data_IF_894594771701
#
_entry.id   IF_894594771701
#
_cell.length_a   1.000
_cell.length_b   1.000
_cell.length_c   1.000
_cell.angle_alpha   90.00
_cell.angle_beta   90.00
_cell.angle_gamma   90.00
#
_symmetry.space_group_name_H-M   'P 1'
#
loop_
_entity.id
_entity.type
_entity.pdbx_description
1 polymer ?
#
# COMPACT_ATOMS: atom_id res chain seq x y z
N UNK A 1 -14.34 -2.65 -1.78
CA UNK A 1 -13.96 -2.84 -3.42
C UNK A 1 -12.57 -3.32 -3.91
N UNK A 2 -12.68 -4.35 -3.98
CA UNK A 2 -11.27 -5.22 -4.61
C UNK A 2 -11.03 -3.94 -6.48
N UNK A 3 -9.85 -3.75 -5.98
CA UNK A 3 -9.15 -3.50 -7.58
C UNK A 3 -8.72 -4.19 -7.75
N UNK A 4 -7.51 -5.04 -7.94
CA UNK A 4 -6.81 -6.45 -8.08
C UNK A 4 -6.39 -7.20 -7.30
N UNK A 5 -6.18 -8.38 -8.21
CA UNK A 5 -6.08 -9.60 -7.07
C UNK A 5 -4.40 -10.37 -8.36
N UNK A 6 -4.10 -10.48 -7.08
CA UNK A 6 -2.92 -11.26 -7.86
C UNK A 6 -2.33 -12.64 -6.71
N UNK A 7 -1.68 -13.28 -7.45
CA UNK A 7 -1.19 -14.82 -6.72
C UNK A 7 0.46 -14.41 -6.87
N UNK A 8 1.19 -14.23 -5.41
CA UNK A 8 2.87 -14.27 -5.66
C UNK A 8 3.66 -15.49 -5.80
N UNK A 9 4.63 -15.16 -6.33
CA UNK A 9 5.37 -16.53 -6.58
C UNK A 9 6.24 -16.19 -5.40
N UNK A 10 6.51 -15.36 -4.78
CA UNK A 10 7.60 -15.73 -3.68
C UNK A 10 8.56 -14.69 -4.04
N UNK A 11 8.75 -14.13 -5.14
CA UNK A 11 10.08 -13.41 -5.77
C UNK A 11 9.21 -12.47 -6.23
N UNK A 12 10.45 -11.42 -6.83
CA UNK A 12 10.16 -10.00 -7.19
C UNK A 12 9.47 -10.49 -8.63
N UNK A 13 8.42 -9.78 -9.31
CA UNK A 13 7.41 -10.01 -10.30
C UNK A 13 7.23 -8.78 -10.46
N UNK A 14 6.39 -8.34 -11.96
CA UNK A 14 5.74 -7.14 -12.14
C UNK A 14 4.72 -7.56 -13.59
N UNK A 15 3.42 -7.13 -13.27
CA UNK A 15 2.24 -7.75 -14.27
C UNK A 15 2.08 -6.29 -14.78
N UNK A 16 1.69 -6.54 -16.21
CA UNK A 16 0.40 -5.29 -16.87
C UNK A 16 -0.73 -5.94 -16.60
N UNK A 17 -1.64 -5.06 -16.67
CA UNK A 17 -3.06 -5.75 -16.90
C UNK A 17 -4.01 -5.63 -17.86
N UNK A 18 -4.16 -6.75 -18.51
CA UNK A 18 -4.53 -6.32 -19.88
C UNK A 18 -5.60 -5.93 -20.20
N UNK A 19 -5.44 -4.86 -21.41
CA UNK A 19 -6.73 -4.15 -22.02
C UNK A 19 -8.22 -4.98 -21.65
N UNK A 20 -9.31 -4.28 -21.18
CA UNK A 20 -10.60 -4.76 -21.48
C UNK A 20 -10.89 -5.81 -20.51
N UNK A 21 -9.72 -6.40 -19.38
CA UNK A 21 -9.66 -6.80 -17.78
C UNK A 21 -10.28 -5.68 -16.98
N UNK A 22 -11.27 -7.15 -16.09
CA UNK A 22 -11.89 -6.06 -14.98
C UNK A 22 -11.04 -4.65 -14.23
N UNK A 23 -9.93 -5.38 -13.93
CA UNK A 23 -8.78 -3.99 -13.21
C UNK A 23 -8.68 -3.00 -14.13
N UNK A 24 -8.05 -3.21 -15.24
CA UNK A 24 -7.96 -2.27 -15.78
C UNK A 24 -9.46 -1.17 -16.52
N UNK A 25 -9.75 -1.91 -16.50
CA UNK A 25 -11.71 -0.96 -16.41
C UNK A 25 -11.76 -0.46 -15.12
N UNK A 26 -10.84 -0.89 -13.95
CA UNK A 26 -10.98 0.37 -12.84
C UNK A 26 -9.92 0.43 -12.77
N UNK A 27 -8.80 1.16 -13.87
CA UNK A 27 -8.02 2.09 -14.21
C UNK A 27 -7.06 1.92 -13.62
N UNK A 28 -6.09 0.49 -13.45
CA UNK A 28 -5.18 -0.31 -12.81
C UNK A 28 -4.31 -0.30 -14.31
N UNK A 29 -3.08 -0.12 -14.84
CA UNK A 29 -2.43 -0.08 -15.35
C UNK A 29 -1.21 -1.44 -15.33
N UNK A 30 -0.94 -2.13 -13.50
CA UNK A 30 -0.11 -3.01 -13.59
C UNK A 30 -0.03 -2.68 -11.70
N UNK A 31 1.03 -3.58 -11.89
CA UNK A 31 1.76 -3.91 -10.24
C UNK A 31 3.09 -4.49 -10.13
N UNK A 32 4.02 -3.73 -9.27
CA UNK A 32 4.89 -4.34 -9.23
C UNK A 32 5.15 -5.13 -7.96
N UNK A 33 5.58 -5.81 -7.33
CA UNK A 33 6.44 -6.60 -5.89
C UNK A 33 7.66 -6.95 -6.30
N UNK A 34 8.29 -6.03 -4.86
CA UNK A 34 10.01 -6.16 -4.95
C UNK A 34 10.40 -6.25 -3.36
N UNK A 35 11.29 -7.07 -3.36
CA UNK A 35 11.47 -7.20 -1.76
C UNK A 35 12.50 -6.35 -1.28
N UNK A 36 12.61 -5.57 -0.26
CA UNK A 36 13.72 -4.05 0.02
C UNK A 36 13.69 -4.34 1.31
N UNK A 37 15.07 -4.16 1.95
CA UNK A 37 15.37 -4.31 3.18
C UNK A 37 15.47 -2.54 3.87
N UNK A 38 14.50 -2.51 4.73
CA UNK A 38 14.32 -0.82 5.40
C UNK A 38 14.78 -0.85 6.79
N UNK A 39 15.45 -0.44 7.37
CA UNK A 39 15.88 -0.18 8.59
C UNK A 39 16.46 -1.38 9.02
N UNK A 40 16.96 -2.41 8.65
CA UNK A 40 17.40 -3.65 8.70
C UNK A 40 16.25 -5.24 8.63
N UNK A 41 15.27 -4.50 8.40
CA UNK A 41 14.28 -5.34 8.52
C UNK A 41 13.82 -5.15 6.83
N UNK A 42 13.28 -7.02 6.56
CA UNK A 42 12.98 -7.24 5.23
C UNK A 42 10.97 -7.26 4.44
N UNK A 43 11.23 -6.05 4.41
CA UNK A 43 9.73 -5.85 3.42
C UNK A 43 9.73 -5.92 2.15
N UNK A 44 8.12 -6.53 2.06
CA UNK A 44 7.33 -6.38 1.18
C UNK A 44 7.12 -5.48 0.17
N UNK A 45 7.81 -4.28 -0.84
CA UNK A 45 7.12 -3.40 -1.17
C UNK A 45 6.39 -3.69 -2.25
N UNK A 46 5.12 -3.04 -2.43
CA UNK A 46 4.45 -3.45 -4.03
C UNK A 46 3.79 -2.14 -4.23
N UNK A 47 4.09 -1.94 -5.55
CA UNK A 47 3.41 -0.95 -5.96
C UNK A 47 2.33 -0.62 -7.20
N UNK A 48 1.54 0.13 -7.06
CA UNK A 48 0.31 0.27 -8.39
C UNK A 48 0.47 1.16 -9.06
N UNK A 49 0.23 0.88 -10.59
CA UNK A 49 0.39 1.97 -11.29
C UNK A 49 -1.48 2.56 -11.96
N UNK A 50 -2.22 3.64 -11.96
CA UNK A 50 -3.49 3.96 -12.54
C UNK A 50 -3.34 5.10 -13.77
N UNK A 51 -4.16 4.39 -14.41
CA UNK A 51 -4.55 5.26 -15.26
C UNK A 51 -5.31 6.65 -15.57
N UNK A 52 -5.06 7.58 -14.92
CA UNK A 52 -5.53 8.90 -14.29
C UNK A 52 -6.00 9.33 -16.02
N UNK A 53 -5.39 9.49 -17.23
CA UNK A 53 -5.76 10.21 -17.97
C UNK A 53 -6.74 9.43 -19.03
N UNK A 54 -6.99 8.38 -18.53
CA UNK A 54 -7.87 7.43 -19.42
C UNK A 54 -9.62 7.90 -19.22
N UNK A 55 -10.61 8.26 -20.27
CA UNK A 55 -11.70 8.56 -20.33
C UNK A 55 -12.48 7.90 -19.51
N UNK A 56 -13.26 8.47 -18.35
CA UNK A 56 -14.25 7.50 -18.06
C UNK A 56 -13.11 6.66 -16.33
N UNK A 57 -12.03 7.34 -16.00
CA UNK A 57 -11.58 6.83 -14.89
C UNK A 57 -12.08 7.62 -13.66
N UNK A 58 -12.65 7.00 -12.63
CA UNK A 58 -13.00 7.39 -10.97
C UNK A 58 -11.66 8.02 -10.50
N UNK A 59 -12.14 9.54 -10.34
CA UNK A 59 -10.59 10.02 -10.20
C UNK A 59 -11.38 9.94 -8.35
N UNK A 60 -11.85 9.51 -7.60
CA UNK A 60 -12.36 9.15 -6.13
C UNK A 60 -11.18 7.92 -6.49
N UNK A 61 -10.65 7.11 -7.51
CA UNK A 61 -10.19 5.83 -6.74
C UNK A 61 -8.53 6.35 -6.53
N UNK A 62 -8.21 7.87 -6.55
CA UNK A 62 -6.84 8.20 -6.15
C UNK A 62 -7.42 8.99 -4.84
N UNK A 63 -8.37 9.28 -4.29
CA UNK A 63 -8.83 10.36 -3.21
C UNK A 63 -9.17 8.89 -1.96
N UNK A 64 -9.68 7.90 -2.79
CA UNK A 64 -10.15 7.27 -1.80
C UNK A 64 -8.77 5.99 -1.01
N UNK A 65 -8.91 5.77 0.36
CA UNK A 65 -7.87 4.99 1.27
C UNK A 65 -7.72 3.41 0.36
N UNK A 66 -6.73 3.09 -0.27
CA UNK A 66 -6.53 1.98 -0.26
C UNK A 66 -5.65 0.96 0.58
N UNK A 67 -5.68 -0.18 0.22
CA UNK A 67 -4.67 -1.32 1.41
C UNK A 67 -5.04 -2.35 0.40
N UNK A 68 -3.35 -2.67 0.99
CA UNK A 68 -2.75 -3.99 0.20
C UNK A 68 -2.65 -5.02 1.48
N UNK A 69 -3.42 -6.12 0.74
CA UNK A 69 -3.97 -7.09 1.64
C UNK A 69 -3.01 -8.66 1.33
N UNK A 70 -2.32 -9.20 2.48
CA UNK A 70 -1.59 -10.44 1.53
C UNK A 70 -2.78 -11.09 2.54
N UNK A 71 -3.32 -12.13 1.70
CA UNK A 71 -4.38 -13.59 2.23
C UNK A 71 -3.37 -14.78 1.92
N UNK A 72 -3.20 -15.94 3.17
CA UNK A 72 -3.43 -16.86 3.00
C UNK A 72 -3.58 -17.60 1.61
N UNK A 73 -3.02 -19.30 1.30
CA UNK A 73 -4.22 -19.90 0.34
C UNK A 73 -5.60 -20.16 0.92
N UNK A 74 -5.86 -20.20 2.37
CA UNK A 74 -7.04 -20.47 3.11
C UNK A 74 -7.86 -19.17 3.24
N UNK A 75 -7.39 -17.82 2.53
CA UNK A 75 -7.84 -16.68 2.64
C UNK A 75 -7.96 -15.82 4.22
N UNK A 76 -7.23 -16.37 5.04
CA UNK A 76 -6.64 -16.07 5.65
C UNK A 76 -6.33 -14.39 5.96
N UNK A 77 -6.18 -13.35 6.77
CA UNK A 77 -5.42 -11.79 6.41
C UNK A 77 -3.83 -12.19 7.45
N UNK A 78 -3.09 -12.23 6.44
CA UNK A 78 -1.80 -12.48 7.41
C UNK A 78 -1.43 -11.01 7.40
N UNK A 79 -1.31 -9.59 6.47
CA UNK A 79 -0.78 -8.64 6.60
C UNK A 79 -1.66 -7.68 6.18
N UNK A 80 -2.08 -6.56 6.30
CA UNK A 80 -2.72 -5.56 5.68
C UNK A 80 -1.94 -4.49 6.04
N UNK A 81 -1.88 -3.42 4.75
CA UNK A 81 -0.71 -1.94 4.61
C UNK A 81 -1.67 -1.30 3.68
N UNK A 82 -2.07 -0.20 3.92
CA UNK A 82 -2.26 1.08 3.93
C UNK A 82 -1.57 1.82 3.00
N UNK A 83 -1.82 1.83 1.75
CA UNK A 83 -1.17 2.89 0.54
C UNK A 83 -1.39 4.63 0.94
N UNK A 84 -0.50 4.93 2.26
CA UNK A 84 -0.41 6.31 2.70
C UNK A 84 0.56 6.68 1.38
N UNK A 85 -0.06 7.65 0.91
CA UNK A 85 0.95 8.46 -0.33
C UNK A 85 0.54 9.61 -0.18
N UNK A 86 -0.15 10.47 0.75
CA UNK A 86 -0.07 12.29 0.85
C UNK A 86 0.69 12.36 1.67
N UNK A 87 0.29 11.45 3.17
CA UNK A 87 1.23 11.89 4.38
C UNK A 87 2.90 11.14 4.49
N UNK A 88 2.72 10.26 3.52
CA UNK A 88 3.85 9.53 3.26
C UNK A 88 4.96 10.69 2.07
N UNK A 89 4.48 10.92 1.29
CA UNK A 89 4.75 12.08 0.51
C UNK A 89 5.67 13.41 1.36
N UNK A 90 4.58 13.71 2.30
CA UNK A 90 4.79 15.19 3.25
C UNK A 90 5.76 15.03 3.98
N UNK A 91 5.80 13.52 4.61
CA UNK A 91 7.12 13.15 5.34
C UNK A 91 8.36 13.10 4.56
N UNK A 92 8.36 12.04 3.51
CA UNK A 92 9.51 11.92 2.65
C UNK A 92 9.89 13.69 2.44
N UNK A 93 8.97 14.43 1.84
CA UNK A 93 9.42 16.18 1.31
C UNK A 93 9.84 16.37 2.58
N UNK A 94 9.94 16.73 4.06
CA UNK A 94 9.79 16.72 4.95
C UNK A 94 11.17 15.83 5.60
N UNK A 95 11.57 14.83 5.64
CA UNK A 95 13.18 14.13 5.47
C UNK A 95 14.02 14.86 4.62
N UNK A 96 13.50 14.78 2.97
CA UNK A 96 14.43 15.36 2.06
C UNK A 96 15.08 16.65 2.41
N UNK A 97 13.75 17.62 2.63
CA UNK A 97 14.10 18.92 3.07
C UNK A 97 15.11 19.31 4.64
N UNK A 98 14.62 18.27 5.58
CA UNK A 98 15.42 18.22 6.87
C UNK A 98 16.92 17.46 6.85
N UNK A 99 17.38 16.51 5.54
CA UNK A 99 18.50 15.46 5.93
C UNK A 99 18.51 14.23 6.72
N UNK A 100 17.30 13.84 6.94
CA UNK A 100 16.44 13.26 8.04
C UNK A 100 16.55 11.86 6.95
N UNK A 101 16.70 10.52 7.46
CA UNK A 101 16.86 9.43 7.13
C UNK A 101 15.75 7.73 7.07
N UNK A 102 14.68 8.41 7.84
CA UNK A 102 14.13 7.66 8.45
C UNK A 102 13.35 6.80 7.09
N UNK A 103 12.94 7.37 6.69
CA UNK A 103 12.68 6.83 4.73
C UNK A 103 13.36 6.34 3.44
N UNK A 104 14.91 6.67 3.68
CA UNK A 104 15.83 6.03 3.36
C UNK A 104 15.79 5.33 2.35
N UNK A 105 15.11 3.83 2.88
CA UNK A 105 14.62 3.05 1.73
C UNK A 105 13.47 3.07 0.42
N UNK A 106 12.59 4.26 0.34
CA UNK A 106 11.77 4.32 -1.10
C UNK A 106 12.51 5.62 -1.31
N UNK A 107 13.42 6.64 -0.40
CA UNK A 107 13.58 7.68 -1.74
C UNK A 107 14.93 7.08 -2.85
N UNK A 108 15.49 5.70 -2.38
CA UNK A 108 16.56 4.40 -3.22
C UNK A 108 15.16 4.01 -4.59
N UNK A 109 14.13 3.86 -4.25
CA UNK A 109 13.16 3.21 -5.23
C UNK A 109 12.77 4.09 -6.14
N UNK A 110 12.53 5.46 -5.42
CA UNK A 110 12.30 6.49 -6.64
C UNK A 110 13.55 7.17 -6.99
N UNK A 111 14.77 7.42 -7.03
CA UNK A 111 15.65 8.21 -7.46
C UNK A 111 15.70 8.97 -6.76
N UNK A 112 14.78 9.52 -5.37
CA UNK A 112 14.95 10.74 -4.84
C UNK A 112 14.06 11.19 -5.06
N UNK A 113 13.08 11.13 -6.26
CA UNK A 113 11.90 11.90 -6.47
C UNK A 113 10.77 11.47 -5.75
N UNK A 114 9.62 12.32 -5.44
CA UNK A 114 8.24 11.96 -4.64
C UNK A 114 7.02 11.25 -5.98
N UNK A 115 6.96 10.00 -5.20
CA UNK A 115 6.16 9.09 -6.71
C UNK A 115 4.59 10.27 -7.07
N UNK A 116 4.51 10.57 -8.48
CA UNK A 116 3.21 10.94 -8.60
C UNK A 116 2.35 10.34 -8.35
N UNK A 117 1.14 11.10 -8.31
CA UNK A 117 -0.36 10.77 -7.59
C UNK A 117 -0.92 9.62 -8.39
N UNK A 118 -0.69 9.09 -9.82
CA UNK A 118 -0.88 7.71 -10.15
C UNK A 118 -0.25 6.50 -9.54
N UNK A 119 0.86 6.47 -9.28
CA UNK A 119 1.96 5.80 -8.73
C UNK A 119 1.20 5.44 -6.65
N UNK A 120 0.85 4.65 -6.29
CA UNK A 120 0.67 3.86 -5.37
C UNK A 120 1.68 2.62 -4.59
N UNK A 121 2.19 2.71 -3.53
CA UNK A 121 2.96 2.08 -2.58
C UNK A 121 2.51 1.39 -1.75
N UNK A 122 2.90 0.42 -1.24
CA UNK A 122 2.70 -0.27 0.17
C UNK A 122 3.77 -0.83 0.67
N UNK A 123 4.29 -0.90 2.15
CA UNK A 123 5.12 -1.40 2.67
C UNK A 123 4.39 -2.55 3.64
N UNK A 124 4.30 -3.83 3.29
CA UNK A 124 4.39 -5.33 4.13
C UNK A 124 5.22 -5.74 4.83
N UNK A 125 4.98 -5.60 5.77
CA UNK A 125 6.09 -6.30 7.08
C UNK A 125 5.95 -7.68 6.79
N UNK A 126 6.48 -8.09 5.60
CA UNK A 126 6.34 -9.35 5.81
C UNK A 126 7.37 -9.53 4.40
N UNK A 127 8.55 -10.67 4.52
CA UNK A 127 9.29 -10.90 3.52
C UNK A 127 8.79 -11.71 2.33
N UNK A 128 9.30 -11.20 1.20
CA UNK A 128 8.62 -11.51 0.13
C UNK A 128 8.49 -13.06 -0.24
N UNK A 129 9.56 -13.62 -0.13
CA UNK A 129 10.18 -15.17 0.00
C UNK A 129 8.99 -16.15 0.85
N UNK A 130 8.28 -15.25 2.05
CA UNK A 130 7.75 -16.45 2.75
C UNK A 130 6.67 -16.49 2.73
N UNK A 131 5.68 -15.44 1.65
CA UNK A 131 4.50 -15.30 0.90
C UNK A 131 4.10 -16.04 -0.84
N UNK A 132 5.47 -16.66 -0.96
CA UNK A 132 5.11 -17.79 -1.83
C UNK A 132 3.72 -18.43 -1.75
N UNK A 133 2.93 -18.67 -2.99
CA UNK A 133 1.18 -18.79 -3.10
C UNK A 133 0.27 -18.31 -2.49
N UNK A 134 0.35 -17.10 -1.68
CA UNK A 134 -0.45 -16.12 -1.11
C UNK A 134 -0.79 -15.25 -2.11
N UNK A 135 -2.16 -14.93 -1.64
CA UNK A 135 -3.03 -14.33 -2.78
C UNK A 135 -2.93 -12.07 -2.08
N UNK A 136 -2.36 -11.27 -3.17
CA UNK A 136 -2.24 -10.06 -3.09
C UNK A 136 -3.23 -9.90 -3.47
N UNK A 137 -4.19 -8.69 -2.62
CA UNK A 137 -5.37 -7.90 -2.75
C UNK A 137 -5.09 -6.66 -2.60
N UNK A 138 -5.78 -6.05 -3.64
CA UNK A 138 -5.69 -4.32 -3.31
C UNK A 138 -6.90 -3.88 -3.30
N UNK A 139 -7.12 -3.30 -2.84
CA UNK A 139 -9.00 -2.63 -1.84
C UNK A 139 -9.19 -1.30 -1.91
N UNK A 140 -9.78 -0.75 -2.00
CA UNK A 140 -10.79 0.53 -1.48
C UNK A 140 -11.44 0.31 -0.65
N UNK A 141 -10.94 0.99 0.41
CA UNK A 141 -11.07 0.66 1.84
C UNK A 141 -12.08 2.34 2.11
N UNK A 142 -13.01 2.37 3.57
CA UNK A 142 -13.80 3.28 4.01
C UNK A 142 -12.87 3.85 5.18
N UNK A 143 -12.88 5.27 5.49
CA UNK A 143 -12.39 5.51 6.38
C UNK A 143 -13.28 4.21 8.47
N UNK A 144 -14.34 4.56 8.05
CA UNK A 144 -14.74 3.47 8.94
C UNK A 144 -13.95 2.08 9.14
N UNK A 145 -13.49 1.81 7.68
CA UNK A 145 -12.91 0.08 8.19
C UNK A 145 -12.04 -0.04 8.23
N UNK A 146 -11.49 1.33 8.18
CA UNK A 146 -10.15 1.64 8.72
C UNK A 146 -9.66 1.52 10.22
N UNK A 147 -10.63 2.46 10.97
CA UNK A 147 -10.62 2.74 12.17
C UNK A 147 -11.10 1.42 12.57
N UNK A 148 -12.12 0.82 12.37
CA UNK A 148 -12.83 -0.34 12.80
C UNK A 148 -11.68 -1.56 12.42
N UNK A 149 -10.88 -1.30 12.18
CA UNK A 149 -9.23 -2.42 11.78
C UNK A 149 -8.59 -2.09 13.22
N UNK A 150 -8.38 -0.97 12.44
CA UNK A 150 -6.89 -0.57 13.99
C UNK A 150 -7.41 -0.66 15.22
N UNK A 151 -8.37 -0.14 15.73
CA UNK A 151 -9.56 -0.38 17.28
C UNK A 151 -9.37 -1.87 17.43
N UNK A 152 -9.58 -2.91 16.60
CA UNK A 152 -9.10 -4.21 16.75
C UNK A 152 -8.24 -5.04 16.65
N UNK A 153 -7.15 -4.47 15.78
CA UNK A 153 -5.63 -4.52 16.52
C UNK A 153 -5.01 -4.29 17.35
N UNK A 154 -5.52 -3.52 18.08
CA UNK A 154 -5.37 -2.65 19.56
C UNK A 154 -6.30 -3.65 20.52
N UNK A 155 -7.29 -4.24 20.43
CA UNK A 155 -8.11 -4.64 21.35
C UNK A 155 -7.43 -5.91 21.35
N UNK A 156 -6.97 -6.80 20.54
CA UNK A 156 -6.47 -8.11 20.66
C UNK A 156 -5.00 -8.00 20.69
N UNK A 157 -4.23 -6.97 20.92
CA UNK A 157 -3.43 -6.59 21.32
C UNK A 157 -2.20 -6.92 19.93
N UNK A 158 -2.43 -7.10 19.06
CA UNK A 158 -1.56 -7.08 17.51
C UNK A 158 -1.04 -6.06 17.18
N UNK A 159 -1.23 -4.62 18.09
CA UNK A 159 -0.95 -3.15 18.14
C UNK A 159 -0.43 -3.10 19.50
N UNK A 160 0.61 -2.33 19.33
CA UNK A 160 1.25 -1.58 20.35
C UNK A 160 0.54 0.02 20.67
N UNK A 161 0.12 0.54 21.77
CA UNK A 161 -0.07 1.78 21.95
C UNK A 161 0.08 3.11 21.19
N UNK A 162 1.78 2.91 20.73
CA UNK A 162 2.20 3.55 20.07
C UNK A 162 1.73 3.48 18.56
N UNK A 163 2.02 2.53 17.91
CA UNK A 163 1.00 1.89 16.43
C UNK A 163 -0.28 2.01 16.50
N UNK A 164 -1.01 1.82 17.74
CA UNK A 164 -2.52 2.83 17.45
C UNK A 164 -2.71 3.95 17.32
N UNK A 165 -2.26 4.60 18.14
CA UNK A 165 -1.92 6.16 18.51
C UNK A 165 -1.64 6.70 17.09
N UNK A 166 -0.57 6.55 16.51
CA UNK A 166 0.59 6.51 15.19
C UNK A 166 -0.89 6.61 13.93
N UNK A 167 -1.41 5.18 13.77
CA UNK A 167 -2.48 4.75 12.90
C UNK A 167 -3.50 5.71 12.71
N UNK A 168 -4.10 5.74 14.35
CA UNK A 168 -5.07 6.90 14.07
C UNK A 168 -5.11 8.25 14.06
N UNK A 169 -3.97 8.93 14.52
CA UNK A 169 -3.69 9.82 13.97
C UNK A 169 -3.55 10.27 12.49
N UNK A 170 -2.80 9.04 12.04
CA UNK A 170 -2.80 9.34 10.57
C UNK A 170 -4.12 9.21 9.63
N UNK A 171 -5.26 8.38 10.54
CA UNK A 171 -6.64 8.36 9.69
C UNK A 171 -7.44 9.76 9.66
N UNK A 172 -7.30 10.43 10.73
CA UNK A 172 -7.90 11.38 11.26
C UNK A 172 -7.14 12.45 10.32
N UNK A 173 -6.04 12.89 10.12
CA UNK A 173 -5.59 13.42 9.33
C UNK A 173 -5.58 13.37 7.35
N UNK A 174 -5.51 12.09 7.47
CA UNK A 174 -5.91 12.22 5.89
C UNK A 174 -7.30 12.38 5.71
N UNK A 175 -8.14 11.69 6.60
CA UNK A 175 -9.60 11.51 5.87
C UNK A 175 -10.49 12.26 7.03
N UNK A 176 -10.34 13.16 6.93
CA UNK A 176 -11.74 14.04 7.74
C UNK A 176 -13.12 13.51 7.53
N UNK A 177 -13.57 13.65 8.95
CA UNK A 177 -15.36 13.14 8.75
C UNK A 177 -15.93 14.77 8.25
#
# INVERSE_FOLDING_TARGET
MELLRVELSGVAARAETATGSDPYERGVLGISVDSKRIEGTDHTVMQVMFDDDRPGFDARTLECPLVAEIRSPAGDLITRELFDHDAFRQRLRVDRDTGDNDLRGVLLLTAGELPPAYLRFAFLDTPLARIGGCTLVVARSERVDLVASIEQGYGDGSLTDEEYQGLMTGIDQRHPA
#
